data_IF_992040315976
#
_entry.id   IF_992040315976
#
_cell.length_a   1.000
_cell.length_b   1.000
_cell.length_c   1.000
_cell.angle_alpha   90.00
_cell.angle_beta   90.00
_cell.angle_gamma   90.00
#
_symmetry.space_group_name_H-M   'P 1'
#
loop_
_entity.id
_entity.type
_entity.pdbx_description
1 polymer ?
#
# COMPACT_ATOMS: atom_id res chain seq x y z
N UNK A 1 22.02 6.32 0.36
CA UNK A 1 22.19 5.89 -0.63
C UNK A 1 21.77 5.11 -1.36
N UNK A 2 22.39 4.69 -2.69
CA UNK A 2 21.75 4.20 -3.77
C UNK A 2 21.20 2.77 -3.92
N UNK A 3 19.68 2.34 -4.44
CA UNK A 3 19.32 1.17 -4.40
C UNK A 3 19.86 0.81 -5.74
N UNK A 4 20.43 -0.80 -5.93
CA UNK A 4 20.52 -1.58 -7.04
C UNK A 4 19.23 -1.83 -7.66
N UNK A 5 19.63 -2.30 -9.18
CA UNK A 5 18.69 -2.60 -9.97
C UNK A 5 17.87 -4.00 -9.57
N UNK A 6 18.20 -4.94 -9.15
CA UNK A 6 17.88 -6.21 -8.44
C UNK A 6 16.77 -5.95 -7.23
N UNK A 7 17.16 -4.94 -6.09
CA UNK A 7 16.23 -4.49 -5.30
C UNK A 7 14.96 -3.88 -5.71
N UNK A 8 15.18 -3.15 -7.18
CA UNK A 8 13.92 -2.20 -7.82
C UNK A 8 13.32 -2.98 -8.24
N UNK A 9 13.53 -4.36 -8.60
CA UNK A 9 12.71 -5.04 -9.46
C UNK A 9 12.23 -6.45 -8.29
N UNK A 10 12.31 -6.09 -7.30
CA UNK A 10 11.76 -6.94 -6.09
C UNK A 10 10.68 -5.46 -5.47
N UNK A 11 10.34 -4.59 -5.38
CA UNK A 11 9.62 -3.83 -5.23
C UNK A 11 8.22 -4.06 -5.36
N UNK A 12 7.55 -4.59 -6.54
CA UNK A 12 6.34 -4.78 -6.52
C UNK A 12 5.45 -5.76 -5.50
N UNK A 13 5.74 -6.81 -4.67
CA UNK A 13 5.13 -7.51 -4.04
C UNK A 13 5.47 -7.47 -2.62
N UNK A 14 6.56 -6.02 -1.95
CA UNK A 14 6.63 -5.34 -1.33
C UNK A 14 5.39 -3.88 -0.77
N UNK A 15 5.09 -3.64 -1.97
CA UNK A 15 4.24 -2.56 -2.21
C UNK A 15 3.32 -3.35 -2.06
N UNK A 16 2.86 -4.43 -2.74
CA UNK A 16 1.67 -5.17 -2.59
C UNK A 16 1.22 -5.54 -0.99
N UNK A 17 2.28 -5.90 -0.45
CA UNK A 17 1.88 -6.54 0.42
C UNK A 17 1.66 -5.02 2.02
N UNK A 18 2.07 -3.88 1.50
CA UNK A 18 1.76 -2.73 2.10
C UNK A 18 0.52 -2.20 1.19
N UNK A 19 -0.21 -2.30 0.58
CA UNK A 19 -1.61 -1.74 0.06
C UNK A 19 -2.41 -2.72 0.90
N UNK A 20 -2.11 -4.43 0.67
CA UNK A 20 -3.31 -5.22 1.25
C UNK A 20 -3.10 -4.69 2.98
N UNK A 21 -1.87 -4.37 3.50
CA UNK A 21 -1.50 -4.27 4.99
C UNK A 21 -2.79 -3.15 5.47
N UNK A 22 -2.81 -2.41 4.83
CA UNK A 22 -3.09 -0.90 4.68
C UNK A 22 -5.00 -0.92 4.39
N UNK A 23 -5.33 -1.71 3.68
CA UNK A 23 -6.19 -2.38 3.38
C UNK A 23 -7.42 -2.99 4.74
N UNK A 24 -6.53 -3.68 5.42
CA UNK A 24 -7.41 -4.81 6.21
C UNK A 24 -7.02 -3.85 7.47
N UNK A 25 -6.19 -2.84 7.52
CA UNK A 25 -6.37 -1.59 8.62
C UNK A 25 -7.00 -0.35 8.43
N UNK A 26 -7.71 -0.63 7.57
CA UNK A 26 -8.78 0.31 7.27
C UNK A 26 -9.86 -0.65 7.32
N UNK A 27 -10.08 -1.47 6.99
CA UNK A 27 -11.69 -2.13 6.96
C UNK A 27 -11.82 -2.67 8.97
N UNK A 28 -10.82 -2.99 9.29
CA UNK A 28 -10.90 -3.37 10.95
C UNK A 28 -11.10 -2.16 11.66
N UNK A 29 -10.63 -0.70 11.32
CA UNK A 29 -10.95 0.21 12.18
C UNK A 29 -12.09 0.93 11.57
N UNK A 30 -12.88 0.37 11.07
CA UNK A 30 -14.18 0.92 10.22
C UNK A 30 -15.05 -0.06 11.45
N UNK A 31 -15.02 -1.61 11.45
CA UNK A 31 -15.35 -2.48 12.31
C UNK A 31 -15.56 -2.48 13.71
N UNK A 32 -14.00 -1.48 13.93
CA UNK A 32 -14.06 -0.89 15.62
C UNK A 32 -15.07 0.11 15.70
N UNK A 33 -14.82 0.99 14.90
CA UNK A 33 -15.97 2.24 15.30
C UNK A 33 -17.37 1.90 15.18
N UNK A 34 -17.92 1.11 14.10
CA UNK A 34 -19.04 0.47 14.56
C UNK A 34 -19.53 -0.59 15.75
N UNK A 35 -18.76 -1.32 16.01
CA UNK A 35 -18.86 -1.60 17.33
C UNK A 35 -18.86 -0.95 18.52
N UNK A 36 -17.87 0.52 18.62
CA UNK A 36 -18.48 0.82 19.88
C UNK A 36 -19.21 1.86 19.38
N UNK A 37 -20.14 2.71 18.17
CA UNK A 37 -21.46 3.32 18.14
C UNK A 37 -22.27 1.88 18.87
N UNK A 38 -22.03 0.95 17.97
CA UNK A 38 -23.29 0.17 18.76
C UNK A 38 -23.83 -0.54 20.14
N UNK A 39 -22.38 -0.01 20.76
CA UNK A 39 -22.28 -0.16 22.62
C UNK A 39 -22.86 1.18 22.88
N UNK A 40 -22.62 2.09 22.59
CA UNK A 40 -23.06 3.26 22.97
C UNK A 40 -25.08 3.67 22.31
N UNK A 41 -25.16 3.55 21.81
CA UNK A 41 -26.28 3.38 21.13
C UNK A 41 -27.61 1.83 22.47
N UNK A 42 -26.63 1.12 22.05
CA UNK A 42 -27.18 -0.21 23.72
C UNK A 42 -27.32 0.40 25.24
N UNK A 43 -26.43 1.28 25.50
CA UNK A 43 -25.74 1.32 26.88
C UNK A 43 -27.15 2.35 27.55
N UNK A 44 -27.74 1.66 28.59
CA UNK A 44 -28.72 1.99 29.52
C UNK A 44 -28.03 2.75 30.93
N UNK A 45 -26.78 3.24 30.89
CA UNK A 45 -25.82 4.22 31.72
C UNK A 45 -26.61 4.98 32.45
N UNK A 46 -26.77 5.63 33.46
CA UNK A 46 -27.32 6.91 33.75
C UNK A 46 -26.12 7.62 34.57
N UNK A 47 -27.01 8.67 34.58
CA UNK A 47 -25.45 10.04 35.46
C UNK A 47 -24.34 10.35 35.07
N UNK A 48 -23.72 11.20 35.47
CA UNK A 48 -22.38 11.95 34.96
C UNK A 48 -21.70 10.44 34.49
N UNK A 49 -21.32 9.53 35.58
CA UNK A 49 -20.37 8.75 35.17
C UNK A 49 -20.68 7.97 33.15
N UNK A 50 -21.96 7.71 33.46
CA UNK A 50 -22.63 7.26 31.82
C UNK A 50 -22.79 8.24 31.10
N UNK A 51 -22.90 9.36 30.83
CA UNK A 51 -22.34 10.68 30.41
C UNK A 51 -20.90 10.89 29.72
N UNK A 52 -20.05 10.19 30.56
CA UNK A 52 -18.42 10.47 30.43
C UNK A 52 -18.55 9.24 29.56
N UNK A 53 -18.91 8.37 29.90
CA UNK A 53 -18.34 6.96 29.61
C UNK A 53 -18.93 7.06 27.89
N UNK A 54 -20.51 7.46 27.37
CA UNK A 54 -21.07 7.59 26.24
C UNK A 54 -19.92 8.72 25.17
N UNK A 55 -19.62 9.25 25.98
CA UNK A 55 -18.87 10.79 25.32
C UNK A 55 -17.32 10.26 24.73
N UNK A 56 -16.73 9.72 25.94
CA UNK A 56 -15.72 8.83 25.82
C UNK A 56 -15.33 8.01 24.39
N UNK A 57 -16.68 7.15 24.27
CA UNK A 57 -16.88 6.05 23.01
C UNK A 57 -17.14 6.69 22.06
N UNK A 58 -17.83 7.60 21.90
CA UNK A 58 -18.38 8.29 20.61
C UNK A 58 -17.20 9.13 20.08
N UNK A 59 -16.05 9.60 20.94
CA UNK A 59 -14.91 9.96 20.27
C UNK A 59 -13.76 8.93 20.22
N UNK A 60 -14.27 7.90 20.55
CA UNK A 60 -13.00 6.70 19.91
C UNK A 60 -14.08 6.20 18.49
N UNK A 61 -15.23 6.04 18.52
CA UNK A 61 -15.79 5.67 17.31
C UNK A 61 -15.27 6.64 16.16
N UNK A 62 -14.94 7.80 16.54
CA UNK A 62 -15.03 8.99 15.57
C UNK A 62 -13.25 8.85 15.53
N UNK A 63 -12.20 8.43 15.89
CA UNK A 63 -10.72 8.14 16.18
C UNK A 63 -11.02 7.55 15.09
N UNK A 64 -11.45 5.55 15.55
CA UNK A 64 -11.31 4.87 14.63
C UNK A 64 -11.91 4.82 13.11
N UNK A 65 -13.06 6.06 12.69
CA UNK A 65 -12.95 5.84 11.60
C UNK A 65 -12.18 6.64 10.67
N UNK A 66 -11.27 7.98 11.43
CA UNK A 66 -10.40 8.78 11.16
C UNK A 66 -8.96 7.84 10.97
N UNK A 67 -8.58 6.91 11.51
CA UNK A 67 -7.49 5.83 11.63
C UNK A 67 -8.24 5.23 10.37
N UNK A 68 -9.52 4.24 10.09
CA UNK A 68 -9.86 3.73 8.97
C UNK A 68 -9.44 4.59 7.34
N UNK A 69 -9.85 5.42 6.79
CA UNK A 69 -9.86 6.49 6.31
C UNK A 69 -8.50 7.18 5.86
N UNK A 70 -7.74 7.07 6.92
CA UNK A 70 -6.02 7.37 6.46
C UNK A 70 -5.48 6.09 5.86
N UNK A 71 -6.09 4.53 6.88
CA UNK A 71 -5.31 3.64 6.29
C UNK A 71 -5.55 3.45 4.53
N UNK A 72 -7.07 3.63 4.51
CA UNK A 72 -7.75 3.30 3.31
C UNK A 72 -6.73 4.18 1.88
N UNK A 73 -6.62 5.51 2.36
CA UNK A 73 -6.02 6.21 1.77
C UNK A 73 -4.78 6.03 1.48
N UNK A 74 -3.41 5.76 2.14
CA UNK A 74 -2.61 4.70 2.22
C UNK A 74 -2.66 3.24 1.06
N UNK A 75 -3.24 2.67 1.53
CA UNK A 75 -3.87 1.66 0.76
C UNK A 75 -4.04 1.98 -0.70
N UNK A 76 -4.69 3.31 -1.05
CA UNK A 76 -4.97 4.03 -2.45
C UNK A 76 -3.81 3.85 -3.18
N UNK A 77 -2.93 5.13 -2.69
CA UNK A 77 -1.76 5.44 -2.75
C UNK A 77 -0.32 4.06 -3.17
N UNK A 78 -0.54 3.21 -2.46
CA UNK A 78 0.26 1.93 -2.46
C UNK A 78 -0.24 0.63 -3.67
N UNK A 79 -1.49 1.00 -3.58
CA UNK A 79 -1.72 0.27 -5.04
C UNK A 79 -1.27 0.72 -6.03
N UNK A 80 -1.46 2.62 -6.22
CA UNK A 80 -1.08 3.15 -7.23
C UNK A 80 0.87 3.12 -7.63
N UNK A 81 1.35 3.26 -6.60
CA UNK A 81 2.77 2.65 -6.51
C UNK A 81 3.43 1.56 -6.82
N UNK A 82 2.12 0.44 -6.86
CA UNK A 82 1.73 -0.43 -7.23
C UNK A 82 2.54 -0.95 -8.31
N UNK A 83 1.27 -0.44 -9.41
CA UNK A 83 1.57 -0.25 -10.87
C UNK A 83 2.66 0.34 -11.62
N UNK A 84 2.85 1.50 -10.34
CA UNK A 84 4.25 1.93 -11.38
C UNK A 84 5.55 1.24 -11.10
N UNK A 85 5.56 0.26 -10.02
CA UNK A 85 6.78 -0.28 -9.80
C UNK A 85 6.91 -1.72 -10.59
N UNK A 86 5.76 -2.12 -11.26
CA UNK A 86 5.80 -3.43 -11.82
C UNK A 86 6.02 -3.22 -13.34
N UNK A 87 5.60 -1.59 -13.78
CA UNK A 87 6.42 -1.01 -14.76
C UNK A 87 7.73 -0.69 -15.00
N UNK A 88 8.32 -0.17 -13.84
CA UNK A 88 9.24 0.02 -13.66
C UNK A 88 10.43 -1.29 -13.86
N UNK A 89 9.71 -2.07 -13.14
CA UNK A 89 10.47 -3.39 -13.10
C UNK A 89 10.33 -4.52 -14.15
N UNK A 90 9.35 -4.28 -14.92
CA UNK A 90 9.51 -4.75 -16.33
C UNK A 90 10.38 -3.60 -16.98
N UNK A 91 10.79 -2.49 -17.05
CA UNK A 91 11.40 -1.81 -18.00
C UNK A 91 13.07 -2.18 -17.47
N UNK A 92 13.31 -2.29 -16.75
CA UNK A 92 14.48 -2.72 -15.88
C UNK A 92 14.74 -4.20 -16.75
N UNK A 93 13.83 -5.05 -16.60
CA UNK A 93 14.07 -6.47 -17.18
C UNK A 93 14.58 -6.19 -18.50
N UNK A 94 13.52 -5.55 -19.23
CA UNK A 94 13.81 -4.87 -20.84
C UNK A 94 15.01 -4.44 -21.56
N UNK A 95 15.99 -3.65 -20.66
CA UNK A 95 17.09 -2.45 -20.44
C UNK A 95 18.06 -4.03 -20.56
N UNK A 96 18.16 -4.78 -19.20
CA UNK A 96 18.78 -5.81 -19.20
C UNK A 96 19.18 -6.67 -19.86
N UNK A 97 17.72 -7.13 -20.89
CA UNK A 97 17.76 -8.31 -21.56
C UNK A 97 18.21 -7.63 -23.12
N UNK A 98 18.17 -5.98 -23.32
CA UNK A 98 18.44 -5.81 -24.57
C UNK A 98 20.21 -5.78 -24.35
N UNK A 99 20.86 -5.43 -23.18
CA UNK A 99 21.88 -4.95 -22.81
C UNK A 99 22.70 -6.63 -23.16
N UNK A 100 21.98 -7.81 -22.95
CA UNK A 100 22.69 -9.05 -23.02
C UNK A 100 22.47 -9.26 -24.43
N UNK A 101 21.85 -8.89 -25.33
CA UNK A 101 21.80 -9.16 -27.10
C UNK A 101 23.09 -9.25 -27.46
N UNK A 102 23.54 -10.36 -28.28
CA UNK A 102 24.95 -10.23 -28.78
C UNK A 102 24.55 -9.14 -29.94
N UNK A 103 26.21 -8.51 -29.75
CA UNK A 103 26.26 -7.18 -30.86
C UNK A 103 26.71 -7.36 -32.51
N UNK A 104 25.01 -7.29 -32.86
CA UNK A 104 25.53 -7.55 -35.09
C UNK A 104 26.20 -6.96 -35.60
N UNK A 105 27.50 -6.97 -34.89
CA UNK A 105 28.55 -5.58 -36.00
C UNK A 105 29.31 -6.34 -36.63
N UNK A 106 29.40 -7.83 -36.51
CA UNK A 106 30.52 -8.74 -37.38
C UNK A 106 29.67 -9.28 -38.88
N UNK A 107 29.69 -8.34 -39.76
CA UNK A 107 29.85 -8.35 -41.39
C UNK A 107 30.58 -7.58 -41.87
N UNK A 108 31.68 -6.54 -41.42
CA UNK A 108 32.44 -5.83 -42.08
C UNK A 108 32.89 -7.13 -43.66
N UNK A 109 32.71 -6.68 -44.43
CA UNK A 109 33.20 -7.36 -45.61
C UNK A 109 34.30 -7.12 -46.08
N UNK A 110 35.32 -8.51 -45.33
CA UNK A 110 37.07 -8.13 -45.92
C UNK A 110 37.13 -8.12 -47.44
N UNK A 111 37.71 -6.61 -47.75
CA UNK A 111 38.05 -6.64 -49.22
C UNK A 111 39.20 -7.60 -49.81
N UNK A 112 38.09 -8.22 -50.97
CA UNK A 112 38.91 -9.33 -51.71
C UNK A 112 40.49 -8.14 -52.41
N UNK A 113 41.55 -8.79 -52.07
CA UNK A 113 42.41 -8.26 -53.07
C UNK A 113 42.49 -9.27 -54.30
#
# INVERSE_FOLDING_TARGET
>A
MGMTLAELQEWPPHIKALADAASKRGDASQQAADKVQAIVDMSTWQGDAGDAARDAMKRSAARFDNAGFEALYVAMHANKAYGESQTLADDIGAFLAYAAAPRRWTSIPKPML
#
